data_IF_639911123492
#
_entry.id   IF_639911123492
#
_cell.length_a   1.000
_cell.length_b   1.000
_cell.length_c   1.000
_cell.angle_alpha   90.00
_cell.angle_beta   90.00
_cell.angle_gamma   90.00
#
_symmetry.space_group_name_H-M   'P 1'
#
loop_
_entity.id
_entity.type
_entity.pdbx_description
1 polymer ?
#
# COMPACT_ATOMS: atom_id res chain seq x y z
N UNK A 1 -8.90 17.68 6.52
CA UNK A 1 -8.29 16.72 7.26
C UNK A 1 -8.62 15.45 5.96
N UNK A 2 -7.01 14.79 5.72
CA UNK A 2 -7.32 13.54 4.66
C UNK A 2 -8.22 12.31 5.26
N UNK A 3 -9.39 12.54 4.51
CA UNK A 3 -10.78 11.75 4.89
C UNK A 3 -10.43 10.25 4.05
N UNK A 4 -10.52 9.09 4.35
CA UNK A 4 -10.54 7.91 3.69
C UNK A 4 -11.83 7.12 4.02
N UNK A 5 -11.93 6.16 3.66
CA UNK A 5 -13.00 5.02 3.67
C UNK A 5 -12.54 3.57 4.31
N UNK A 6 -12.91 2.71 5.20
CA UNK A 6 -12.79 1.68 5.05
C UNK A 6 -13.91 0.46 4.84
N UNK A 7 -12.94 -0.62 4.35
CA UNK A 7 -13.59 -1.77 4.05
C UNK A 7 -13.26 -3.02 4.77
N UNK A 8 -14.15 -3.29 5.69
CA UNK A 8 -14.00 -4.32 6.78
C UNK A 8 -14.29 -5.27 6.05
N UNK A 9 -12.54 -6.20 5.95
CA UNK A 9 -12.34 -7.72 5.13
C UNK A 9 -13.07 -8.77 6.12
N UNK A 10 -13.09 -8.61 7.28
CA UNK A 10 -12.90 -9.41 8.56
C UNK A 10 -12.35 -10.20 9.15
N UNK A 11 -12.15 -11.66 9.15
CA UNK A 11 -11.51 -12.48 9.43
C UNK A 11 -10.54 -13.40 7.96
N UNK A 12 -9.64 -13.11 7.84
CA UNK A 12 -8.74 -13.69 6.37
C UNK A 12 -7.97 -14.60 6.35
N UNK A 13 -7.94 -15.39 5.92
CA UNK A 13 -6.32 -16.22 5.71
C UNK A 13 -5.19 -15.65 4.67
N UNK A 14 -3.81 -15.74 4.74
CA UNK A 14 -3.06 -15.18 4.42
C UNK A 14 -2.29 -16.01 3.72
N UNK A 15 -1.63 -15.84 2.52
CA UNK A 15 -1.01 -16.84 1.25
C UNK A 15 -0.05 -17.51 2.50
N UNK A 16 0.86 -17.09 3.18
CA UNK A 16 1.73 -18.06 4.64
C UNK A 16 0.39 -19.10 5.60
N UNK A 17 -0.45 -18.69 5.31
CA UNK A 17 -1.39 -19.81 6.39
C UNK A 17 -1.19 -19.23 7.54
N UNK A 18 -1.17 -18.01 7.67
CA UNK A 18 -1.41 -17.16 8.84
C UNK A 18 -3.19 -16.48 8.97
N UNK A 19 -3.47 -16.50 10.04
CA UNK A 19 -4.78 -15.54 9.55
C UNK A 19 -5.10 -14.01 10.65
N UNK A 20 -5.42 -12.82 9.65
CA UNK A 20 -5.24 -11.86 10.26
C UNK A 20 -7.16 -11.63 10.70
N UNK A 21 -7.27 -11.02 12.23
CA UNK A 21 -8.55 -11.10 12.57
C UNK A 21 -8.94 -9.68 12.43
N UNK A 22 -9.93 -9.39 12.09
CA UNK A 22 -10.50 -8.26 12.12
C UNK A 22 -10.17 -7.53 10.83
N UNK A 23 -9.67 -7.51 9.76
CA UNK A 23 -8.54 -7.14 8.72
C UNK A 23 -9.52 -5.87 8.38
N UNK A 24 -8.83 -4.95 7.41
CA UNK A 24 -9.54 -3.49 7.28
C UNK A 24 -8.60 -3.07 6.02
N UNK A 25 -9.58 -2.54 4.98
CA UNK A 25 -8.30 -2.05 4.22
C UNK A 25 -9.08 -0.48 3.96
N UNK A 26 -8.39 0.28 4.11
CA UNK A 26 -8.63 1.78 3.58
C UNK A 26 -8.31 2.00 2.35
N UNK A 27 -8.90 2.95 1.76
CA UNK A 27 -9.52 3.40 0.22
C UNK A 27 -9.48 4.59 0.35
N UNK A 28 -8.91 5.23 -0.62
CA UNK A 28 -10.07 6.40 -1.39
C UNK A 28 -10.32 5.90 -3.04
N UNK A 29 -11.48 7.42 -3.03
CA UNK A 29 -11.90 7.23 -4.27
C UNK A 29 -12.13 8.66 -4.73
N UNK A 30 -12.33 8.90 -5.81
CA UNK A 30 -11.55 9.99 -6.66
C UNK A 30 -12.37 9.89 -8.07
N UNK A 31 -13.48 10.80 -8.37
CA UNK A 31 -14.39 11.49 -9.28
C UNK A 31 -15.59 10.57 -9.50
N UNK A 32 -16.39 9.85 -10.59
CA UNK A 32 -17.35 9.41 -10.00
C UNK A 32 -17.59 8.06 -11.15
N UNK A 33 -18.29 7.23 -10.77
CA UNK A 33 -18.27 5.80 -11.41
C UNK A 33 -20.06 6.15 -12.43
N UNK A 34 -19.25 5.79 -13.46
CA UNK A 34 -20.53 5.69 -14.69
C UNK A 34 -21.36 4.50 -14.52
N UNK A 35 -22.38 4.70 -15.37
CA UNK A 35 -23.65 3.79 -15.20
C UNK A 35 -23.26 2.18 -15.50
N UNK A 36 -22.03 2.27 -16.62
CA UNK A 36 -21.47 1.18 -17.03
C UNK A 36 -20.80 0.18 -16.23
N UNK A 37 -20.26 1.02 -15.70
CA UNK A 37 -18.77 0.96 -14.32
C UNK A 37 -17.81 0.45 -14.75
N UNK A 38 -16.97 1.05 -15.99
CA UNK A 38 -16.25 0.11 -17.51
C UNK A 38 -15.04 1.85 -17.09
N UNK A 39 -15.03 3.13 -16.41
CA UNK A 39 -14.74 3.87 -16.40
C UNK A 39 -13.37 3.65 -14.48
N UNK A 40 -13.30 2.74 -14.42
CA UNK A 40 -12.70 2.12 -13.82
C UNK A 40 -11.15 2.69 -13.45
N UNK A 41 -10.14 2.97 -12.78
CA UNK A 41 -8.94 3.23 -12.25
C UNK A 41 -7.99 2.19 -11.13
N UNK A 42 -7.66 1.82 -11.26
CA UNK A 42 -7.17 0.99 -9.46
C UNK A 42 -5.43 1.55 -9.18
N UNK A 43 -5.26 2.41 -8.56
CA UNK A 43 -4.36 3.07 -8.14
C UNK A 43 -3.55 2.53 -6.78
N UNK A 44 -3.08 1.73 -6.29
CA UNK A 44 -2.41 1.23 -5.30
C UNK A 44 -1.30 2.20 -4.83
N UNK A 45 -1.17 2.25 -3.18
CA UNK A 45 -0.05 3.03 -2.68
C UNK A 45 1.11 2.07 -2.72
N UNK A 46 2.37 2.22 -2.55
CA UNK A 46 3.38 2.03 -2.66
C UNK A 46 4.19 2.37 -1.03
N UNK A 47 5.61 1.99 -1.19
CA UNK A 47 6.43 1.49 -0.37
C UNK A 47 6.28 2.96 0.79
N UNK A 48 5.88 3.07 1.98
CA UNK A 48 6.49 4.02 3.31
C UNK A 48 4.87 5.02 2.13
N UNK A 49 4.19 4.85 1.70
CA UNK A 49 3.11 6.24 1.37
C UNK A 49 1.72 5.77 1.74
N UNK A 50 1.17 6.60 1.88
CA UNK A 50 -0.90 6.59 1.94
C UNK A 50 -0.72 7.53 0.83
N UNK A 51 -2.31 7.03 0.73
CA UNK A 51 -3.40 7.69 -0.75
C UNK A 51 -2.49 9.31 -0.92
N UNK A 52 -2.52 10.04 -0.35
CA UNK A 52 -2.39 11.76 -0.63
C UNK A 52 -0.69 11.55 -1.38
N UNK A 53 0.07 10.63 -1.55
CA UNK A 53 0.93 10.38 -2.09
C UNK A 53 0.50 10.11 -3.78
N UNK A 54 -0.33 9.74 -3.99
CA UNK A 54 -1.17 9.59 -5.28
C UNK A 54 -1.67 10.05 -5.88
N UNK A 55 -1.94 11.47 -4.93
CA UNK A 55 -3.08 12.54 -5.46
C UNK A 55 -2.55 13.47 -6.41
N UNK A 56 -1.32 13.96 -6.28
CA UNK A 56 -0.64 14.54 -7.42
C UNK A 56 -0.85 14.41 -9.20
N UNK A 57 -1.33 13.07 -8.96
CA UNK A 57 -1.25 12.59 -10.98
C UNK A 57 -2.58 12.70 -10.75
N UNK A 58 -3.87 12.56 -9.92
CA UNK A 58 -5.16 12.75 -9.77
C UNK A 58 -5.68 13.64 -9.68
N UNK A 59 -7.10 14.44 -10.74
CA UNK A 59 -7.75 15.45 -10.52
C UNK A 59 -8.40 15.80 -11.84
N UNK A 60 -9.07 16.71 -11.94
CA UNK A 60 -9.66 17.26 -13.60
C UNK A 60 -8.13 17.70 -14.35
N UNK A 61 -8.28 17.67 -15.35
CA UNK A 61 -7.26 18.13 -16.10
C UNK A 61 -6.04 17.66 -16.10
N UNK A 62 -5.41 16.31 -15.44
CA UNK A 62 -4.80 15.38 -14.94
C UNK A 62 -4.26 14.32 -15.80
N UNK A 63 -3.15 13.41 -15.75
CA UNK A 63 -3.41 12.49 -16.24
C UNK A 63 -4.10 10.89 -15.82
N UNK A 64 -4.68 11.23 -14.50
CA UNK A 64 -5.72 10.51 -14.07
C UNK A 64 -7.01 11.42 -13.53
N UNK A 65 -7.85 12.05 -14.68
CA UNK A 65 -8.89 13.00 -15.15
C UNK A 65 -9.82 12.64 -14.12
N UNK A 66 -10.57 12.71 -13.24
CA UNK A 66 -11.39 12.35 -12.56
C UNK A 66 -13.24 13.24 -12.79
N UNK A 67 -12.64 13.62 -14.30
CA UNK A 67 -14.17 14.42 -15.22
C UNK A 67 -14.52 13.07 -15.71
N UNK A 68 -13.65 12.13 -15.82
CA UNK A 68 -14.09 10.89 -16.70
C UNK A 68 -13.55 9.19 -16.16
N UNK A 69 -12.74 9.47 -14.79
CA UNK A 69 -12.65 7.92 -14.49
C UNK A 69 -13.09 8.10 -13.14
N UNK A 70 -13.40 6.93 -12.25
CA UNK A 70 -13.06 6.95 -11.07
C UNK A 70 -11.92 6.06 -10.63
N UNK A 71 -11.78 6.84 -9.80
CA UNK A 71 -10.02 5.98 -9.43
C UNK A 71 -10.45 5.76 -7.65
N UNK A 72 -9.63 4.66 -7.78
CA UNK A 72 -10.04 3.82 -6.38
C UNK A 72 -8.24 3.62 -5.89
N UNK A 73 -7.73 4.21 -4.84
CA UNK A 73 -6.44 4.26 -4.51
C UNK A 73 -6.84 3.42 -3.33
N UNK A 74 -6.49 2.03 -3.10
CA UNK A 74 -6.32 1.15 -1.88
C UNK A 74 -4.96 1.20 -1.21
N UNK A 75 -5.09 1.33 0.00
CA UNK A 75 -3.87 1.64 0.42
C UNK A 75 -3.77 0.28 1.29
N UNK A 76 -2.46 -0.05 0.83
CA UNK A 76 -1.26 -1.05 1.37
C UNK A 76 -1.70 -1.92 2.78
N UNK A 77 -1.74 -2.86 2.68
CA UNK A 77 -1.84 -3.55 4.14
C UNK A 77 -0.46 -3.27 5.24
N UNK A 78 -0.37 -2.98 5.94
CA UNK A 78 0.91 -2.59 7.12
C UNK A 78 1.66 -1.08 6.67
N UNK A 79 0.80 -0.05 5.87
CA UNK A 79 0.90 1.16 5.85
C UNK A 79 0.57 2.30 6.59
N UNK A 80 0.05 1.68 8.10
CA UNK A 80 -0.56 2.43 9.19
C UNK A 80 -1.83 3.29 8.99
N UNK A 81 -2.29 2.99 7.61
CA UNK A 81 -4.00 3.21 7.45
C UNK A 81 -5.06 1.86 7.40
N UNK A 82 -4.34 0.65 6.72
CA UNK A 82 -4.79 -0.49 6.71
C UNK A 82 -4.06 -1.11 7.37
N UNK A 83 -5.40 -2.57 8.22
CA UNK A 83 -4.07 -2.85 8.62
C UNK A 83 -2.71 -3.52 8.86
N UNK A 84 -2.15 -2.96 9.91
CA UNK A 84 -1.52 -2.89 10.37
C UNK A 84 -0.57 -2.95 11.53
N UNK A 85 1.02 -3.50 11.86
CA UNK A 85 1.62 -3.85 12.90
C UNK A 85 1.22 -2.82 13.92
N UNK A 86 1.27 -1.78 13.81
CA UNK A 86 0.89 -0.32 14.99
C UNK A 86 -0.66 -0.22 15.24
N UNK A 87 -1.39 -0.96 14.48
CA UNK A 87 -2.83 -0.59 14.95
C UNK A 87 -4.17 -1.69 14.61
N UNK A 88 -3.54 -2.93 14.32
CA UNK A 88 -4.24 -3.93 14.57
C UNK A 88 -4.46 -4.65 16.32
N UNK A 89 -5.47 -4.84 16.66
CA UNK A 89 -4.99 -5.11 18.02
C UNK A 89 -4.51 -6.84 18.22
N UNK A 90 -4.81 -7.16 19.69
CA UNK A 90 -4.22 -8.46 19.85
C UNK A 90 -5.34 -9.87 18.97
N UNK A 91 -4.94 -10.70 18.26
CA UNK A 91 -3.23 -11.68 18.61
C UNK A 91 -2.64 -10.84 17.29
N UNK A 92 -3.02 -9.89 16.63
CA UNK A 92 -2.13 -9.76 15.67
C UNK A 92 -1.29 -8.67 15.44
N UNK A 93 -1.30 -7.84 16.83
CA UNK A 93 -0.41 -6.57 16.92
C UNK A 93 0.76 -6.54 16.80
N UNK A 94 1.91 -5.21 16.81
CA UNK A 94 3.21 -4.99 16.49
C UNK A 94 3.56 -6.42 15.94
N UNK A 95 4.66 -6.86 16.27
CA UNK A 95 5.86 -8.47 16.10
C UNK A 95 5.18 -9.75 15.84
N UNK A 96 3.83 -9.65 16.19
CA UNK A 96 2.58 -10.89 15.80
C UNK A 96 2.35 -10.49 14.51
N UNK A 97 1.95 -9.35 13.83
CA UNK A 97 1.53 -9.22 12.51
C UNK A 97 2.02 -9.83 11.90
N UNK A 98 1.27 -10.69 10.99
CA UNK A 98 1.47 -12.08 9.80
C UNK A 98 2.12 -11.05 9.04
N UNK A 99 3.08 -12.06 8.21
CA UNK A 99 3.27 -11.33 6.61
C UNK A 99 2.36 -11.51 5.51
N UNK A 100 2.20 -10.21 5.22
CA UNK A 100 1.32 -9.36 4.38
C UNK A 100 2.17 -9.88 2.67
N UNK A 101 1.88 -10.18 1.79
CA UNK A 101 2.03 -10.76 0.59
C UNK A 101 1.59 -9.87 -0.49
N UNK A 102 2.37 -9.82 -1.68
CA UNK A 102 1.58 -8.77 -2.73
C UNK A 102 0.23 -9.62 -3.21
N UNK A 103 0.56 -11.25 -3.49
CA UNK A 103 -0.87 -12.25 -3.58
C UNK A 103 -1.99 -11.29 -2.37
N UNK A 104 -1.98 -11.40 -0.93
CA UNK A 104 -2.88 -10.83 0.30
C UNK A 104 -3.02 -9.00 -0.79
N UNK A 105 -2.34 -8.67 -0.53
CA UNK A 105 -3.10 -7.23 -1.22
C UNK A 105 -3.88 -7.26 -1.94
N UNK A 106 -3.57 -7.68 -3.02
CA UNK A 106 -4.38 -8.03 -4.46
C UNK A 106 -5.39 -8.79 -4.12
N UNK A 107 -5.84 -9.83 -3.53
CA UNK A 107 -6.91 -10.44 -3.21
C UNK A 107 -7.92 -9.35 -2.75
N UNK A 108 -7.76 -8.47 -1.52
CA UNK A 108 -8.36 -7.87 -0.49
C UNK A 108 -8.82 -6.73 -1.42
N UNK A 109 -7.81 -5.79 -2.36
CA UNK A 109 -8.18 -5.02 -3.18
C UNK A 109 -9.02 -5.93 -4.56
N UNK A 110 -9.51 -6.64 -5.04
CA UNK A 110 -10.28 -7.24 -5.70
C UNK A 110 -11.40 -7.05 -5.30
N UNK A 111 -11.56 -8.00 -3.48
CA UNK A 111 -13.07 -8.09 -3.20
C UNK A 111 -13.56 -6.84 -3.23
N UNK A 112 -12.60 -5.63 -2.62
CA UNK A 112 -13.15 -3.91 -2.46
C UNK A 112 -13.99 -3.67 -3.81
N UNK A 113 -13.00 -4.01 -5.09
CA UNK A 113 -13.67 -3.35 -6.20
C UNK A 113 -15.03 -4.28 -6.81
N UNK A 114 -15.49 -5.86 -6.31
CA UNK A 114 -16.06 -6.42 -6.59
C UNK A 114 -17.26 -6.47 -5.45
N UNK A 115 -16.76 -6.38 -4.31
CA UNK A 115 -17.77 -6.88 -3.64
C UNK A 115 -18.33 -5.33 -2.72
N UNK A 116 -17.83 -4.20 -2.93
CA UNK A 116 -18.14 -3.09 -2.31
C UNK A 116 -18.56 -2.20 -3.80
N UNK A 117 -18.05 -2.36 -4.68
CA UNK A 117 -18.37 -1.38 -5.93
C UNK A 117 -18.85 -2.18 -7.16
N UNK A 118 -19.23 -3.69 -7.44
CA UNK A 118 -20.00 -4.68 -7.96
C UNK A 118 -19.46 -3.99 -9.26
N UNK A 119 -17.81 -4.32 -9.30
CA UNK A 119 -17.26 -3.78 -10.20
C UNK A 119 -16.76 -5.15 -10.87
N UNK A 120 -16.66 -5.50 -12.42
CA UNK A 120 -15.97 -6.44 -12.93
C UNK A 120 -15.37 -5.98 -14.01
N UNK A 121 -15.40 -4.96 -14.36
CA UNK A 121 -14.01 -4.28 -15.25
C UNK A 121 -13.47 -3.89 -15.02
N UNK A 122 -11.86 -3.51 -15.12
CA UNK A 122 -11.23 -2.19 -14.81
C UNK A 122 -10.36 -1.65 -15.90
N UNK A 123 -10.81 -0.47 -16.65
CA UNK A 123 -10.13 -0.11 -17.68
C UNK A 123 -8.46 0.51 -17.63
N UNK A 124 -8.32 0.43 -16.54
CA UNK A 124 -6.63 0.70 -16.04
C UNK A 124 -6.29 0.00 -14.44
N UNK A 125 -5.29 -0.32 -14.83
CA UNK A 125 -4.58 -0.78 -13.44
C UNK A 125 -3.05 0.10 -13.64
N UNK A 126 -2.71 1.20 -13.02
CA UNK A 126 -1.45 1.78 -12.59
C UNK A 126 -0.71 1.78 -11.71
N UNK A 127 0.68 2.21 -11.20
CA UNK A 127 1.19 2.50 -10.29
C UNK A 127 2.88 2.60 -10.29
N UNK A 128 3.48 3.16 -8.96
CA UNK A 128 4.58 3.75 -9.32
C UNK A 128 5.15 2.74 -8.10
N UNK A 129 6.55 2.82 -8.12
CA UNK A 129 7.59 1.17 -7.28
C UNK A 129 6.68 -0.21 -6.58
N UNK A 130 6.78 -0.38 -5.36
CA UNK A 130 5.66 -1.20 -5.27
C UNK A 130 4.29 -1.18 -5.58
N UNK A 131 3.26 0.04 -6.00
CA UNK A 131 2.41 0.07 -6.65
C UNK A 131 2.70 -0.21 -8.37
N UNK A 132 3.77 -0.37 -8.89
CA UNK A 132 4.29 -0.73 -10.22
C UNK A 132 4.25 -2.10 -10.08
N UNK A 133 4.50 -2.86 -9.05
CA UNK A 133 5.16 -4.47 -8.90
C UNK A 133 2.96 -4.81 -8.71
N UNK A 134 2.37 -4.01 -7.99
CA UNK A 134 0.91 -4.45 -7.90
C UNK A 134 0.25 -4.32 -9.36
N UNK A 135 0.63 -3.87 -9.83
CA UNK A 135 -0.03 -3.82 -11.32
C UNK A 135 0.27 -5.30 -12.53
N UNK A 136 1.78 -5.40 -12.40
CA UNK A 136 1.51 -7.18 -13.03
C UNK A 136 0.84 -8.15 -12.50
N UNK A 137 1.00 -7.99 -10.85
CA UNK A 137 0.03 -8.92 -10.20
C UNK A 137 -1.44 -9.13 -10.55
N UNK A 138 -2.32 -7.60 -10.71
CA UNK A 138 -3.35 -7.64 -10.85
C UNK A 138 -3.96 -8.42 -12.39
N UNK A 139 -2.80 -7.66 -13.49
CA UNK A 139 -3.08 -8.49 -14.50
C UNK A 139 -2.56 -10.11 -14.73
N UNK A 140 -1.80 -10.55 -13.78
CA UNK A 140 -1.39 -11.92 -13.75
C UNK A 140 -2.57 -12.81 -13.04
N UNK A 141 -3.30 -11.93 -12.55
CA UNK A 141 -4.18 -12.71 -11.38
C UNK A 141 -5.68 -12.40 -11.88
N UNK A 142 -6.15 -11.47 -12.61
CA UNK A 142 -7.41 -10.92 -13.02
C UNK A 142 -7.27 -10.79 -14.55
N UNK A 143 -6.95 -11.38 -15.15
CA UNK A 143 -6.27 -10.76 -16.97
C UNK A 143 -7.77 -10.75 -17.73
N UNK A 144 -8.88 -11.22 -17.08
CA UNK A 144 -10.74 -10.90 -18.04
C UNK A 144 -11.04 -9.69 -17.52
N UNK A 145 -10.35 -9.61 -16.23
CA UNK A 145 -11.18 -8.00 -15.63
C UNK A 145 -10.06 -6.93 -15.84
N UNK A 146 -9.13 -6.84 -16.16
CA UNK A 146 -7.58 -5.79 -15.82
C UNK A 146 -7.73 -5.79 -17.75
N UNK A 147 -8.06 -4.55 -18.44
CA UNK A 147 -8.23 -4.24 -19.75
C UNK A 147 -6.59 -3.36 -20.12
N UNK A 148 -5.81 -3.11 -19.32
CA UNK A 148 -4.75 -2.04 -19.48
C UNK A 148 -3.72 -2.26 -17.98
N UNK A 149 -2.88 -2.08 -18.06
CA UNK A 149 -1.89 -2.15 -16.87
C UNK A 149 -1.03 -0.75 -17.38
N UNK A 150 -0.60 -0.18 -16.36
CA UNK A 150 1.16 1.44 -16.48
C UNK A 150 2.04 0.85 -15.23
N UNK A 151 2.15 0.40 -15.33
CA UNK A 151 3.58 0.23 -14.22
C UNK A 151 4.75 1.18 -14.71
N UNK A 152 4.89 1.83 -13.48
CA UNK A 152 6.07 2.69 -13.93
C UNK A 152 7.21 2.42 -12.74
N UNK A 153 8.30 2.73 -12.59
CA UNK A 153 10.10 2.63 -11.52
C UNK A 153 9.17 0.61 -10.84
N UNK A 154 8.59 0.41 -11.30
CA UNK A 154 8.36 -1.18 -11.32
C UNK A 154 8.95 -2.22 -11.90
N UNK A 155 9.21 -3.42 -11.09
CA UNK A 155 9.54 -4.43 -11.84
C UNK A 155 8.53 -6.20 -11.84
N UNK A 156 8.18 -6.97 -12.68
CA UNK A 156 7.80 -8.30 -12.57
C UNK A 156 8.54 -8.83 -11.70
N UNK A 157 10.01 -8.66 -11.68
CA UNK A 157 10.52 -9.64 -10.92
C UNK A 157 11.79 -8.75 -10.23
N UNK A 158 11.75 -8.69 -9.16
CA UNK A 158 12.53 -8.01 -8.36
C UNK A 158 14.69 -8.18 -8.84
N UNK A 159 15.02 -7.40 -9.38
CA UNK A 159 16.61 -7.97 -9.84
C UNK A 159 17.04 -7.61 -8.56
N UNK A 160 18.51 -8.68 -9.11
CA UNK A 160 19.58 -9.14 -7.74
C UNK A 160 20.05 -7.78 -7.19
N UNK A 161 20.32 -6.48 -8.11
CA UNK A 161 20.71 -5.24 -7.35
C UNK A 161 19.61 -4.64 -5.98
N UNK A 162 18.51 -4.54 -6.83
CA UNK A 162 17.29 -4.04 -5.42
C UNK A 162 17.01 -5.14 -4.68
N UNK A 163 17.00 -6.69 -4.55
CA UNK A 163 17.12 -7.26 -3.53
C UNK A 163 17.97 -7.58 -2.71
N UNK A 164 19.80 -7.30 -2.58
CA UNK A 164 20.91 -6.64 -2.16
C UNK A 164 20.39 -5.52 -0.90
N UNK A 165 19.85 -4.76 -1.90
CA UNK A 165 19.33 -3.45 -0.85
C UNK A 165 18.38 -3.73 0.21
N UNK A 166 17.15 -4.35 -0.24
CA UNK A 166 16.60 -4.43 0.89
C UNK A 166 16.67 -5.27 1.47
N UNK A 167 17.44 -6.35 1.48
CA UNK A 167 17.92 -7.15 2.35
C UNK A 167 19.31 -6.34 3.19
N UNK A 168 19.54 -5.36 2.83
CA UNK A 168 20.98 -4.03 3.56
C UNK A 168 20.28 -3.81 4.78
N UNK A 169 18.86 -3.23 4.20
CA UNK A 169 17.75 -2.31 5.17
C UNK A 169 17.00 -3.74 6.26
N UNK A 170 16.71 -4.55 5.80
CA UNK A 170 16.28 -5.75 6.66
C UNK A 170 17.48 -6.11 7.65
N UNK A 171 18.85 -5.99 7.11
CA UNK A 171 19.84 -6.58 8.33
C UNK A 171 20.15 -5.35 9.43
N UNK A 172 19.91 -4.12 8.56
CA UNK A 172 20.18 -2.76 9.90
C UNK A 172 19.04 -3.14 10.63
N UNK A 173 17.91 -3.29 10.16
CA UNK A 173 16.73 -3.13 11.40
C UNK A 173 17.06 -4.37 12.22
N UNK A 174 17.14 -5.64 11.54
CA UNK A 174 17.32 -7.17 12.45
C UNK A 174 18.60 -6.80 13.84
N UNK A 175 19.43 -6.20 13.16
CA UNK A 175 20.90 -5.82 13.91
C UNK A 175 20.67 -5.14 15.33
N UNK A 176 19.98 -4.48 15.18
CA UNK A 176 19.13 -4.19 16.78
C UNK A 176 19.01 -4.82 18.13
N UNK A 177 19.60 -4.84 19.13
CA UNK A 177 19.69 -6.00 20.14
C UNK A 177 17.97 -6.11 20.46
N UNK A 178 17.27 -5.16 20.30
CA UNK A 178 15.87 -4.90 21.05
C UNK A 178 14.53 -4.80 19.69
N UNK A 179 15.18 -5.62 18.72
CA UNK A 179 14.61 -6.26 17.51
C UNK A 179 13.55 -8.07 18.45
N UNK A 180 14.39 -8.13 19.19
CA UNK A 180 13.57 -9.47 19.33
C UNK A 180 12.68 -9.33 20.68
N UNK A 181 12.97 -8.12 21.63
CA UNK A 181 12.63 -7.84 23.00
C UNK A 181 10.96 -7.23 22.79
N UNK A 182 10.80 -5.94 22.07
CA UNK A 182 9.89 -5.35 21.87
C UNK A 182 9.74 -4.19 20.28
N UNK A 183 9.29 -4.90 19.45
CA UNK A 183 9.24 -4.23 18.48
C UNK A 183 8.61 -3.17 17.92
N UNK A 184 7.73 -2.67 18.60
CA UNK A 184 6.74 -1.28 18.72
C UNK A 184 7.33 0.12 18.97
N UNK A 185 8.32 0.23 19.97
CA UNK A 185 8.82 1.26 20.19
C UNK A 185 10.32 1.54 19.53
N UNK A 186 10.64 0.35 18.14
CA UNK A 186 11.44 0.72 16.87
C UNK A 186 11.13 0.80 15.87
N UNK A 187 9.72 1.09 15.23
CA UNK A 187 9.39 1.55 14.64
C UNK A 187 8.92 3.37 14.55
N UNK A 188 8.67 3.50 15.81
CA UNK A 188 9.11 5.14 16.54
C UNK A 188 10.30 5.66 16.68
N UNK A 189 11.33 4.77 16.47
CA UNK A 189 12.58 5.38 16.37
C UNK A 189 13.22 5.72 14.94
N UNK A 190 12.94 4.59 14.08
CA UNK A 190 13.15 4.71 12.93
C UNK A 190 12.34 6.03 12.46
N UNK A 191 11.18 6.13 12.27
CA UNK A 191 10.50 7.47 11.87
C UNK A 191 11.00 8.65 13.08
N UNK A 192 11.64 8.76 14.06
CA UNK A 192 12.11 9.86 15.01
C UNK A 192 13.27 10.04 14.27
N UNK A 193 14.33 9.10 13.14
CA UNK A 193 15.36 9.62 12.70
C UNK A 193 15.16 10.20 11.46
N UNK A 194 13.75 10.01 11.00
CA UNK A 194 13.70 10.93 9.83
C UNK A 194 13.06 12.04 10.00
N UNK A 195 12.74 12.40 10.79
CA UNK A 195 12.04 13.86 11.64
C UNK A 195 13.00 14.65 12.60
N UNK A 196 14.46 14.44 12.59
CA UNK A 196 14.78 15.34 13.58
C UNK A 196 15.29 16.78 12.21
N UNK A 197 14.62 17.56 12.52
CA UNK A 197 15.41 18.60 11.86
C UNK A 197 16.75 19.03 12.33
N UNK A 198 17.38 19.34 10.94
CA UNK A 198 18.82 19.59 11.10
C UNK A 198 19.30 20.56 12.43
N UNK A 199 19.27 20.05 13.02
CA UNK A 199 20.58 20.75 14.40
C UNK A 199 21.67 20.69 13.87
N UNK A 200 21.75 22.03 12.53
CA UNK A 200 23.48 22.59 12.52
C UNK A 200 23.50 23.57 14.09
N UNK A 201 23.72 22.83 14.54
CA UNK A 201 24.84 23.30 15.99
C UNK A 201 25.99 24.82 15.03
N UNK A 202 24.99 26.07 15.63
CA UNK A 202 25.81 27.45 15.50
C UNK A 202 27.58 26.91 16.38
N UNK A 203 28.65 26.81 15.22
CA UNK A 203 29.57 26.88 15.61
C UNK A 203 30.09 28.39 15.77
N UNK A 204 29.31 29.01 16.67
CA UNK A 204 30.20 30.40 17.02
C UNK A 204 32.14 30.44 16.76
N UNK A 205 32.01 31.30 16.44
CA UNK A 205 33.56 31.52 16.33
C UNK A 205 33.86 32.42 17.48
N UNK A 206 34.91 32.69 18.15
CA UNK A 206 36.32 33.18 18.51
C UNK A 206 37.40 32.96 18.12
#
# INVERSE_FOLDING_TARGET
MNSHDIYELGDVSLQQGKRLKDAKLAYKTYGELNKNRDNVIVFPTYFGSQHPANEPMIGPGRALDTNKYFIIVPNLLGNGLSSSPSNTPPPNEKSSFPIVTYYDNILFQHRLVTEKFGIDRIALVCGFSMGGQQTYHWAALFPDMVERIAPWCGSAKTSPHNFVFLEGVKAALTADDAWNVDAPQRLLYITRLRTRPDQHGDVGGT
#
